data_IF_939155708540
#
_entry.id   IF_939155708540
#
_cell.length_a   1.000
_cell.length_b   1.000
_cell.length_c   1.000
_cell.angle_alpha   90.00
_cell.angle_beta   90.00
_cell.angle_gamma   90.00
#
_symmetry.space_group_name_H-M   'P 1'
#
loop_
_entity.id
_entity.type
_entity.pdbx_description
1 polymer ?
#
# COMPACT_ATOMS: atom_id res chain seq x y z
N UNK A 1 -15.52 -8.92 0.90
CA UNK A 1 -14.63 -10.39 0.73
C UNK A 1 -13.78 -9.79 1.73
N UNK A 2 -13.49 -10.67 3.06
CA UNK A 2 -12.80 -10.39 4.00
C UNK A 2 -10.94 -10.86 4.25
N UNK A 3 -10.65 -11.26 3.28
CA UNK A 3 -9.22 -10.98 3.42
C UNK A 3 -8.17 -10.00 3.77
N UNK A 4 -7.13 -10.52 4.41
CA UNK A 4 -6.51 -8.79 4.68
C UNK A 4 -6.00 -8.02 3.32
N UNK A 5 -5.54 -7.10 3.01
CA UNK A 5 -5.18 -6.35 2.60
C UNK A 5 -3.79 -5.98 3.06
N UNK A 6 -2.21 -6.08 2.73
CA UNK A 6 -0.97 -5.95 2.79
C UNK A 6 -0.50 -4.61 2.08
N UNK A 7 -0.94 -3.67 2.92
CA UNK A 7 -0.39 -2.31 1.82
C UNK A 7 1.14 -1.94 2.01
N UNK A 8 2.09 -1.64 1.19
CA UNK A 8 3.39 -1.24 1.11
C UNK A 8 3.62 0.09 0.45
N UNK A 9 4.60 0.85 1.32
CA UNK A 9 4.98 2.02 0.27
C UNK A 9 6.31 2.47 1.50
N UNK A 10 6.79 3.68 0.65
CA UNK A 10 8.57 4.12 1.24
C UNK A 10 8.57 5.04 1.61
N UNK A 11 7.39 5.80 1.91
CA UNK A 11 7.53 7.01 2.64
C UNK A 11 5.53 7.39 3.55
N UNK A 12 6.07 7.92 4.31
CA UNK A 12 4.74 7.74 5.32
C UNK A 12 3.20 8.75 4.95
N UNK A 13 3.66 9.62 4.25
CA UNK A 13 3.16 10.57 2.94
C UNK A 13 2.33 9.61 2.28
N UNK A 14 2.66 8.55 1.66
CA UNK A 14 2.01 7.36 1.19
C UNK A 14 0.50 6.65 1.88
N UNK A 15 0.63 6.81 2.83
CA UNK A 15 0.39 5.76 3.67
C UNK A 15 -1.28 6.03 3.53
N UNK A 16 -2.05 7.67 3.69
CA UNK A 16 -2.90 8.04 3.84
C UNK A 16 -3.82 7.67 2.18
N UNK A 17 -3.07 8.55 1.05
CA UNK A 17 -3.90 8.22 -0.27
C UNK A 17 -3.44 6.86 -0.73
N UNK A 18 -2.88 6.09 -0.55
CA UNK A 18 -2.84 4.67 -0.71
C UNK A 18 -4.08 4.13 0.13
N UNK A 19 -4.19 3.93 1.12
CA UNK A 19 -5.46 3.73 2.03
C UNK A 19 -6.89 4.22 1.77
N UNK A 20 -6.96 5.42 1.44
CA UNK A 20 -8.56 5.67 0.43
C UNK A 20 -8.17 5.04 -1.00
N UNK A 21 -7.10 4.70 -1.71
CA UNK A 21 -7.65 4.45 -3.24
C UNK A 21 -7.83 2.81 -3.25
N UNK A 22 -7.66 1.94 -1.86
CA UNK A 22 -8.16 1.18 -1.71
C UNK A 22 -10.03 0.59 -1.58
N UNK A 23 -10.52 1.98 -0.90
CA UNK A 23 -11.93 2.15 -1.87
C UNK A 23 -12.30 2.05 -3.16
N UNK A 24 -11.74 2.52 -4.61
CA UNK A 24 -11.57 2.70 -5.07
C UNK A 24 -11.60 0.86 -5.80
N UNK A 25 -10.53 0.80 -5.63
CA UNK A 25 -9.55 -0.67 -5.74
C UNK A 25 -10.47 -1.99 -5.78
N UNK A 26 -11.16 -1.79 -4.36
CA UNK A 26 -12.53 -3.05 -3.98
C UNK A 26 -13.64 -2.50 -4.60
N UNK A 27 -13.71 -1.09 -5.04
CA UNK A 27 -15.15 -1.00 -5.14
C UNK A 27 -16.24 -1.26 -3.96
N UNK A 28 -15.19 -0.67 -2.54
CA UNK A 28 -15.92 -0.44 -1.51
C UNK A 28 -16.63 -1.85 -0.72
N UNK A 29 -16.18 -3.22 -1.48
CA UNK A 29 -16.59 -4.28 -1.01
C UNK A 29 -15.30 -5.21 -0.09
N UNK A 30 -14.52 -4.55 0.16
CA UNK A 30 -13.30 -5.17 0.86
C UNK A 30 -13.93 -4.85 2.14
N UNK A 31 -14.09 -5.93 3.47
CA UNK A 31 -14.18 -5.77 4.84
C UNK A 31 -13.12 -6.63 5.93
N UNK A 32 -12.22 -6.96 5.04
CA UNK A 32 -10.57 -7.21 5.68
C UNK A 32 -9.72 -6.44 6.73
N UNK A 33 -9.15 -6.56 7.25
CA UNK A 33 -7.69 -5.46 8.30
C UNK A 33 -7.24 -5.46 7.09
N UNK A 34 -6.56 -3.78 7.01
CA UNK A 34 -5.75 -3.25 6.20
C UNK A 34 -4.77 -2.94 7.04
N UNK A 35 -3.49 -3.24 6.44
CA UNK A 35 -2.22 -3.37 7.38
C UNK A 35 -0.84 -2.81 6.13
N UNK A 36 -0.77 -1.47 6.58
CA UNK A 36 0.30 -0.74 6.19
C UNK A 36 1.55 -0.61 6.50
N UNK A 37 2.51 -1.22 5.97
CA UNK A 37 3.93 -1.36 6.11
C UNK A 37 4.33 0.03 5.18
N UNK A 38 4.99 0.94 6.08
CA UNK A 38 5.77 2.14 6.36
C UNK A 38 7.76 1.45 5.93
N UNK A 39 7.89 0.87 4.48
CA UNK A 39 9.40 0.15 4.69
C UNK A 39 9.96 1.18 4.21
N UNK A 40 11.32 1.98 5.17
CA UNK A 40 12.05 1.95 4.77
C UNK A 40 13.17 1.43 3.97
N UNK A 41 14.01 2.00 2.57
CA UNK A 41 14.76 1.12 2.26
C UNK A 41 16.43 1.28 2.54
N UNK A 42 17.15 0.17 2.99
CA UNK A 42 18.55 0.26 3.44
C UNK A 42 18.97 -0.58 3.45
N UNK A 43 20.11 -0.44 1.84
CA UNK A 43 21.02 -1.09 1.55
C UNK A 43 22.43 0.06 1.75
N UNK A 44 22.51 0.41 2.65
CA UNK A 44 23.42 1.82 2.51
C UNK A 44 23.34 2.89 1.38
N UNK A 45 22.60 3.80 1.74
CA UNK A 45 23.31 5.12 1.70
C UNK A 45 22.47 6.48 2.09
N UNK A 46 21.38 6.11 2.02
CA UNK A 46 20.70 6.93 2.39
C UNK A 46 18.89 6.71 3.07
N UNK A 47 18.75 6.07 4.60
CA UNK A 47 17.34 6.16 4.50
C UNK A 47 17.24 7.52 5.51
N UNK A 48 16.70 8.54 3.88
CA UNK A 48 15.95 9.71 4.39
C UNK A 48 13.97 9.61 4.22
N UNK A 49 13.87 10.26 5.15
CA UNK A 49 12.14 10.51 4.96
C UNK A 49 11.92 11.47 4.00
N UNK A 50 10.86 11.54 3.26
CA UNK A 50 10.52 12.30 1.88
C UNK A 50 10.55 13.96 2.71
N UNK A 51 10.94 14.32 3.56
CA UNK A 51 11.20 15.71 4.13
C UNK A 51 12.45 15.92 3.96
N UNK A 52 13.16 15.10 4.48
CA UNK A 52 15.17 15.15 4.14
C UNK A 52 15.04 15.01 2.58
N UNK A 53 14.33 14.69 1.68
CA UNK A 53 14.37 14.30 0.50
C UNK A 53 14.00 15.28 -0.36
N UNK A 54 12.87 16.17 0.35
CA UNK A 54 12.57 17.53 -0.29
C UNK A 54 13.68 18.65 0.02
N UNK A 55 14.09 17.96 1.04
CA UNK A 55 14.90 19.04 2.01
C UNK A 55 16.59 19.37 0.55
N UNK A 56 16.88 18.46 0.61
CA UNK A 56 18.22 18.12 -0.39
C UNK A 56 17.73 18.35 -1.64
N UNK A 57 17.04 17.85 -2.18
CA UNK A 57 16.21 18.21 -3.45
C UNK A 57 15.95 20.12 -3.74
N UNK A 58 15.52 21.02 -2.61
CA UNK A 58 15.21 21.71 -2.63
C UNK A 58 13.90 21.87 -3.29
N UNK A 59 13.48 21.18 -3.27
CA UNK A 59 12.00 20.45 -3.77
C UNK A 59 10.85 21.11 -2.62
N UNK A 60 10.37 22.25 -3.04
CA UNK A 60 9.64 23.29 -2.15
C UNK A 60 8.09 23.12 -2.51
N UNK A 61 7.75 22.20 -2.85
CA UNK A 61 6.59 21.44 -2.97
C UNK A 61 5.92 20.65 -2.15
N UNK A 62 5.72 21.14 -1.03
CA UNK A 62 5.04 20.41 0.47
C UNK A 62 3.99 20.32 0.53
N UNK A 63 3.17 19.94 1.02
CA UNK A 63 1.55 19.83 1.69
C UNK A 63 1.61 20.86 2.40
N UNK A 64 0.97 22.11 2.18
CA UNK A 64 0.54 22.98 3.19
C UNK A 64 -0.79 22.98 3.82
N UNK A 65 -1.78 21.96 3.65
CA UNK A 65 -2.77 21.63 4.25
C UNK A 65 -3.32 20.68 5.97
N UNK A 66 -3.81 20.72 6.36
CA UNK A 66 -4.51 19.85 7.58
C UNK A 66 -4.96 18.49 6.68
N UNK A 67 -4.24 17.87 6.09
CA UNK A 67 -5.13 16.60 6.33
C UNK A 67 -5.01 16.17 8.03
N UNK A 68 -6.10 15.80 8.87
CA UNK A 68 -5.77 15.81 10.01
C UNK A 68 -5.15 14.21 10.07
N UNK A 69 -3.99 14.25 10.65
CA UNK A 69 -2.94 13.16 10.51
C UNK A 69 -3.43 11.81 10.36
N UNK A 70 -3.93 10.94 9.02
CA UNK A 70 -5.05 10.62 9.12
C UNK A 70 -5.38 9.46 9.94
N UNK A 71 -6.55 9.94 10.12
CA UNK A 71 -6.70 9.13 12.02
C UNK A 71 -7.30 7.75 11.71
N UNK A 72 -6.64 6.82 11.98
CA UNK A 72 -7.80 5.18 10.87
C UNK A 72 -8.26 4.82 11.93
N UNK A 73 -9.37 3.95 11.42
CA UNK A 73 -10.54 3.40 11.67
C UNK A 73 -9.69 1.70 12.61
N UNK A 74 -10.27 0.92 13.45
CA UNK A 74 -9.49 0.25 14.12
C UNK A 74 -9.25 -1.33 13.43
N UNK A 75 -9.35 -1.45 12.45
CA UNK A 75 -9.02 -2.41 11.15
C UNK A 75 -8.45 -1.91 10.31
N UNK A 76 -7.48 -0.46 10.19
CA UNK A 76 -7.02 -0.41 9.68
C UNK A 76 -4.73 0.03 10.57
N UNK A 77 -4.06 -0.76 10.58
CA UNK A 77 -3.12 -0.54 11.29
C UNK A 77 -1.63 -0.34 10.33
N UNK A 78 -0.99 0.49 10.59
CA UNK A 78 0.14 1.11 10.12
C UNK A 78 1.20 0.84 10.92
N UNK A 79 2.07 0.60 10.30
CA UNK A 79 3.72 -0.13 11.01
C UNK A 79 5.02 0.66 10.40
N UNK A 80 5.92 0.88 11.08
CA UNK A 80 7.11 0.70 10.34
C UNK A 80 7.78 -0.61 10.00
N UNK A 81 8.05 -0.57 9.38
CA UNK A 81 8.83 -2.40 8.81
C UNK A 81 10.30 -2.31 9.01
N UNK A 82 10.72 -3.98 8.84
CA UNK A 82 12.00 -4.09 9.15
C UNK A 82 13.02 -3.61 8.06
N UNK A 83 13.92 -3.50 8.21
CA UNK A 83 14.72 -2.88 6.78
C UNK A 83 15.21 -4.12 6.19
N UNK A 84 15.45 -4.42 4.66
CA UNK A 84 15.69 -5.18 3.91
C UNK A 84 14.79 -6.51 3.88
N UNK A 85 13.75 -6.33 4.76
CA UNK A 85 12.79 -7.98 4.33
C UNK A 85 12.15 -8.11 2.99
N UNK A 86 11.81 -8.94 2.93
CA UNK A 86 11.53 -9.29 1.19
C UNK A 86 9.63 -9.12 1.05
N UNK A 87 9.14 -8.66 0.29
CA UNK A 87 7.96 -8.52 -0.08
C UNK A 87 7.36 -9.97 0.50
N UNK A 88 7.74 -11.22 0.32
CA UNK A 88 6.91 -12.44 1.11
C UNK A 88 7.02 -12.83 2.23
N UNK A 89 8.15 -12.36 2.32
CA UNK A 89 8.64 -12.79 4.09
C UNK A 89 7.61 -11.46 5.31
N UNK A 90 7.60 -10.20 4.61
CA UNK A 90 6.62 -8.95 5.02
C UNK A 90 5.50 -9.66 5.31
N UNK A 91 4.85 -9.90 3.60
CA UNK A 91 2.99 -10.30 3.36
C UNK A 91 3.02 -11.36 4.61
N UNK A 92 3.92 -12.26 4.58
CA UNK A 92 3.65 -13.81 5.49
C UNK A 92 3.45 -13.36 7.17
N UNK A 93 4.92 -12.51 7.64
CA UNK A 93 4.88 -11.93 8.60
C UNK A 93 3.52 -11.05 9.39
N UNK A 94 2.88 -10.44 8.50
CA UNK A 94 2.15 -9.46 8.56
C UNK A 94 0.64 -10.25 8.90
N UNK A 95 0.32 -11.77 7.66
CA UNK A 95 -0.93 -11.94 8.24
C UNK A 95 -0.75 -12.93 9.00
N UNK A 96 0.70 -13.53 9.35
CA UNK A 96 0.74 -14.60 10.45
C UNK A 96 0.59 -13.89 11.94
N UNK A 97 0.95 -13.01 11.75
CA UNK A 97 0.05 -11.65 13.07
C UNK A 97 -1.02 -11.04 12.94
N UNK A 98 -1.91 -11.37 11.78
CA UNK A 98 -3.27 -11.31 11.83
C UNK A 98 -4.25 -12.14 12.13
N UNK A 99 -4.05 -13.67 12.09
CA UNK A 99 -4.47 -14.48 12.18
C UNK A 99 -4.72 -15.26 13.49
N UNK A 100 -4.77 -13.97 14.49
CA UNK A 100 -5.28 -14.56 16.06
C UNK A 100 -6.91 -14.20 16.20
N UNK A 101 -7.25 -13.72 15.22
CA UNK A 101 -8.97 -13.37 14.46
C UNK A 101 -9.16 -14.25 13.08
N UNK A 102 -8.85 -15.55 13.17
CA UNK A 102 -9.39 -16.40 12.48
C UNK A 102 -9.30 -16.32 10.78
N UNK A 103 -8.29 -15.49 9.79
CA UNK A 103 -8.16 -15.75 7.80
C UNK A 103 -7.04 -16.54 7.83
N UNK A 104 -8.06 -18.02 7.94
CA UNK A 104 -6.91 -19.25 7.05
C UNK A 104 -7.59 -19.03 5.55
N UNK A 105 -6.69 -18.68 5.00
CA UNK A 105 -7.06 -18.01 3.68
C UNK A 105 -8.00 -18.87 3.08
N UNK A 106 -8.18 -18.25 1.33
CA UNK A 106 -9.40 -18.90 0.41
C UNK A 106 -8.95 -19.53 -0.20
N UNK A 107 -9.18 -20.55 -0.59
CA UNK A 107 -9.15 -21.34 -2.12
C UNK A 107 -9.40 -20.79 -3.25
N UNK A 108 -8.85 -20.39 -4.13
CA UNK A 108 -9.52 -20.22 -5.56
C UNK A 108 -9.59 -21.54 -5.72
N UNK A 109 -11.60 -21.43 -6.77
CA UNK A 109 -12.08 -22.50 -7.27
C UNK A 109 -10.97 -23.27 -8.79
N UNK A 110 -11.40 -24.50 -8.77
CA UNK A 110 -10.31 -25.01 -9.84
C UNK A 110 -11.06 -24.06 -10.96
N UNK A 111 -11.88 -23.07 -11.22
CA UNK A 111 -12.34 -22.53 -12.32
C UNK A 111 -11.74 -21.78 -12.65
N UNK A 112 -11.15 -21.38 -12.01
CA UNK A 112 -10.08 -20.13 -12.49
C UNK A 112 -8.62 -20.09 -12.97
N UNK A 113 -8.83 -19.51 -14.35
CA UNK A 113 -8.64 -19.43 -15.36
C UNK A 113 -6.53 -19.17 -14.62
N UNK A 114 -5.56 -18.71 -15.24
CA UNK A 114 -4.38 -18.31 -15.13
C UNK A 114 -3.59 -18.75 -14.07
N UNK A 115 -3.34 -20.01 -14.09
CA UNK A 115 -2.81 -20.71 -12.89
C UNK A 115 -3.17 -20.11 -11.57
N UNK A 116 -4.61 -20.07 -11.40
CA UNK A 116 -4.59 -19.32 -9.80
C UNK A 116 -5.35 -20.74 -9.39
N UNK A 117 -6.02 -21.74 -9.91
CA UNK A 117 -6.69 -22.84 -9.89
C UNK A 117 -6.13 -23.96 -8.50
N UNK A 118 -6.71 -24.12 -7.35
CA UNK A 118 -6.21 -24.66 -5.93
C UNK A 118 -5.13 -23.48 -5.24
N UNK A 119 -4.89 -22.90 -5.62
CA UNK A 119 -3.97 -21.70 -4.90
C UNK A 119 -5.19 -21.43 -3.60
N UNK A 120 -4.37 -21.31 -2.45
CA UNK A 120 -4.96 -20.66 -1.36
C UNK A 120 -4.57 -19.44 -1.02
N UNK A 121 -5.58 -18.46 -1.31
CA UNK A 121 -5.00 -17.05 -0.91
C UNK A 121 -4.88 -16.42 0.51
N UNK A 122 -4.14 -15.81 1.00
CA UNK A 122 -3.80 -15.79 2.48
C UNK A 122 -4.13 -14.17 2.45
N UNK A 123 -4.06 -13.61 1.32
CA UNK A 123 -4.57 -12.31 1.33
C UNK A 123 -4.14 -11.36 -0.14
N UNK A 124 -4.27 -9.55 -0.26
CA UNK A 124 -3.85 -9.06 -1.00
C UNK A 124 -2.58 -8.14 -0.78
N UNK A 125 -1.40 -7.79 -1.62
CA UNK A 125 -0.40 -6.80 -1.46
C UNK A 125 -0.51 -5.92 -2.49
N UNK A 126 -0.90 -4.41 -2.05
CA UNK A 126 -0.43 -3.67 -2.51
C UNK A 126 0.75 -2.93 -2.39
N UNK A 127 1.93 -3.09 -3.15
CA UNK A 127 3.37 -2.61 -3.39
C UNK A 127 3.79 -1.23 -4.12
N UNK A 128 3.22 -0.61 -3.36
CA UNK A 128 3.25 0.93 -3.97
C UNK A 128 4.58 1.62 -3.17
N UNK A 129 5.87 1.15 -3.28
CA UNK A 129 6.88 1.15 -2.79
C UNK A 129 7.45 2.08 -4.15
N UNK A 130 8.49 2.96 -4.06
CA UNK A 130 8.94 3.98 -4.91
C UNK A 130 10.27 2.81 -5.55
N UNK A 131 9.79 2.68 -7.03
CA UNK A 131 10.97 2.14 -7.73
C UNK A 131 12.60 2.91 -7.79
N UNK A 132 13.20 2.21 -7.72
CA UNK A 132 14.82 2.58 -8.01
C UNK A 132 15.18 3.95 -7.17
N UNK A 133 15.69 3.15 -5.85
CA UNK A 133 15.98 3.91 -4.58
C UNK A 133 17.22 4.06 -4.32
N UNK A 134 18.34 4.95 -4.23
CA UNK A 134 17.58 6.33 -3.15
C UNK A 134 17.11 7.63 -4.87
N UNK A 135 16.22 8.20 -4.36
CA UNK A 135 15.50 9.61 -4.68
C UNK A 135 16.24 10.25 -4.60
N UNK A 136 16.99 10.67 -5.55
CA UNK A 136 18.45 11.56 -6.03
C UNK A 136 18.12 13.09 -7.53
N UNK A 137 16.55 12.58 -7.52
CA UNK A 137 16.31 13.38 -8.80
C UNK A 137 14.82 13.91 -8.33
N UNK A 138 14.56 15.56 -8.36
CA UNK A 138 13.48 16.18 -8.43
C UNK A 138 12.10 15.01 -9.10
N UNK A 139 12.29 14.95 -10.44
CA UNK A 139 11.17 14.17 -11.11
C UNK A 139 10.84 12.81 -10.41
N UNK A 140 11.26 12.38 -9.81
CA UNK A 140 11.37 10.71 -8.81
C UNK A 140 10.09 11.29 -8.18
N UNK A 141 10.23 12.63 -7.42
CA UNK A 141 9.33 12.45 -6.36
C UNK A 141 7.95 12.68 -6.19
N UNK A 142 7.47 12.86 -7.73
CA UNK A 142 6.13 12.39 -7.49
C UNK A 142 5.93 10.78 -7.52
N UNK A 143 6.12 10.33 -8.21
CA UNK A 143 6.31 8.87 -8.49
C UNK A 143 6.29 8.27 -6.79
N UNK A 144 7.08 8.27 -5.97
CA UNK A 144 7.70 8.26 -4.90
C UNK A 144 6.29 7.89 -3.97
N UNK A 145 4.96 8.84 -4.02
CA UNK A 145 3.55 8.86 -3.80
C UNK A 145 3.10 8.45 -5.24
N UNK A 146 2.75 6.99 -5.01
CA UNK A 146 2.21 6.18 -6.30
C UNK A 146 1.19 6.01 -5.56
N UNK A 147 -0.47 5.88 -5.97
CA UNK A 147 -1.34 4.52 -5.83
C UNK A 147 -2.52 4.42 -6.94
N UNK A 148 -3.07 3.05 -6.45
CA UNK A 148 -4.04 2.31 -8.03
C UNK A 148 -5.24 3.46 -8.26
N UNK A 149 -5.67 3.56 -9.01
CA UNK A 149 -6.21 4.77 -9.72
C UNK A 149 -7.96 3.92 -10.27
N UNK A 150 -8.33 2.78 -10.06
CA UNK A 150 -9.04 1.86 -11.04
C UNK A 150 -9.25 0.83 -9.65
N UNK A 151 -10.79 0.24 -10.06
CA UNK A 151 -11.13 -1.02 -9.71
C UNK A 151 -9.92 -2.09 -10.60
N UNK A 152 -9.46 -2.96 -9.03
CA UNK A 152 -8.61 -3.91 -9.81
C UNK A 152 -9.43 -5.19 -9.49
N UNK A 153 -9.22 -6.29 -10.78
CA UNK A 153 -9.54 -7.22 -10.76
C UNK A 153 -8.47 -8.66 -11.02
N UNK A 154 -9.13 -9.89 -10.95
CA UNK A 154 -8.30 -10.82 -10.06
C UNK A 154 -6.73 -10.79 -11.29
N UNK A 155 -6.95 -10.78 -11.98
CA UNK A 155 -5.68 -10.79 -12.96
C UNK A 155 -5.29 -9.51 -12.94
N UNK A 156 -5.42 -8.93 -12.26
CA UNK A 156 -3.86 -7.46 -12.11
C UNK A 156 -2.97 -7.92 -11.12
N UNK A 157 -3.46 -8.97 -10.70
CA UNK A 157 -2.27 -9.81 -9.12
C UNK A 157 -1.86 -10.80 -10.00
N UNK A 158 -0.45 -10.66 -9.39
CA UNK A 158 0.52 -12.30 -9.90
C UNK A 158 0.23 -12.62 -8.46
N UNK A 159 0.24 -14.06 -8.33
CA UNK A 159 0.38 -14.82 -6.97
C UNK A 159 2.28 -15.03 -6.23
N UNK A 160 2.14 -15.14 -5.27
CA UNK A 160 3.45 -15.11 -4.68
C UNK A 160 3.18 -16.02 -3.46
N UNK A 161 3.97 -17.08 -3.71
CA UNK A 161 4.30 -17.90 -2.57
C UNK A 161 4.58 -17.39 -0.92
N UNK A 162 3.94 -17.43 -0.13
CA UNK A 162 4.51 -17.12 1.10
C UNK A 162 4.67 -17.82 2.41
N UNK A 163 3.87 -19.37 2.25
CA UNK A 163 3.72 -20.21 3.32
C UNK A 163 4.95 -20.84 2.23
N UNK A 164 5.12 -22.42 3.44
CA UNK A 164 6.17 -23.24 2.85
C UNK A 164 5.73 -24.08 2.17
N UNK A 165 4.06 -24.13 1.75
CA UNK A 165 3.52 -24.61 0.33
C UNK A 165 3.42 -23.41 -0.74
N UNK A 166 3.68 -23.87 -1.91
CA UNK A 166 3.85 -22.86 -2.70
C UNK A 166 2.51 -22.73 -3.09
N UNK A 167 1.63 -23.10 -2.72
CA UNK A 167 0.16 -23.00 -3.16
C UNK A 167 -0.67 -22.01 -1.88
N UNK A 168 0.65 -21.77 -1.17
CA UNK A 168 0.03 -20.58 -0.05
C UNK A 168 0.42 -18.82 -0.69
N UNK A 169 -0.49 -18.52 -1.21
CA UNK A 169 -0.09 -17.22 -2.10
C UNK A 169 -0.76 -15.58 -1.17
N UNK A 170 -0.23 -14.71 -1.35
CA UNK A 170 -0.47 -13.63 -1.69
C UNK A 170 -0.78 -13.22 -3.03
N UNK A 171 -1.82 -12.28 -3.39
CA UNK A 171 -2.40 -11.99 -4.40
C UNK A 171 -1.22 -10.30 -4.74
N UNK A 172 -0.68 -9.91 -5.47
CA UNK A 172 0.01 -8.76 -5.18
C UNK A 172 0.00 -8.32 -6.69
N UNK A 173 -0.62 -6.97 -6.39
CA UNK A 173 -0.41 -5.57 -7.24
C UNK A 173 1.08 -4.82 -7.66
N UNK A 174 1.90 -4.47 -7.95
CA UNK A 174 3.20 -3.42 -7.89
C UNK A 174 2.93 -2.24 -8.88
N UNK A 175 3.57 -1.43 -8.49
CA UNK A 175 3.64 -0.47 -9.14
C UNK A 175 4.64 -0.78 -10.93
N UNK A 176 5.97 -1.59 -10.49
CA UNK A 176 6.31 -2.29 -11.66
C UNK A 176 5.10 -3.22 -12.48
N UNK A 177 4.14 -3.73 -12.12
CA UNK A 177 3.74 -4.54 -12.75
C UNK A 177 2.63 -3.97 -13.44
N UNK A 178 2.79 -2.44 -13.46
CA UNK A 178 1.15 -2.00 -13.54
C UNK A 178 1.13 -1.86 -15.17
N UNK A 179 2.25 -1.76 -15.45
CA UNK A 179 2.81 -1.39 -17.10
C UNK A 179 1.98 -2.55 -17.58
N UNK A 180 2.77 -4.08 -17.46
CA UNK A 180 2.40 -5.22 -17.60
C UNK A 180 1.27 -5.33 -17.82
N UNK A 181 0.32 -5.02 -16.79
CA UNK A 181 -1.04 -5.39 -16.72
C UNK A 181 -2.24 -4.03 -17.30
N UNK A 182 -1.32 -3.15 -17.81
CA UNK A 182 -2.53 -1.77 -17.92
C UNK A 182 -3.63 -1.42 -16.71
N UNK A 183 -3.13 -1.80 -15.58
CA UNK A 183 -3.11 -0.89 -14.35
C UNK A 183 -3.06 1.01 -14.27
N UNK A 184 -3.93 1.18 -14.27
CA UNK A 184 -4.10 3.32 -13.90
C UNK A 184 -3.14 3.33 -12.59
N UNK A 185 -2.38 3.76 -12.17
CA UNK A 185 -1.74 4.40 -10.98
C UNK A 185 -1.61 6.07 -11.32
N UNK A 186 -1.62 6.52 -10.07
CA UNK A 186 -1.40 8.42 -10.22
C UNK A 186 -0.63 8.60 -9.26
N UNK A 187 0.35 9.62 -9.62
CA UNK A 187 1.14 9.79 -9.25
C UNK A 187 1.25 11.21 -8.59
N UNK A 188 1.67 11.17 -6.87
CA UNK A 188 2.08 12.88 -6.71
C UNK A 188 3.08 12.98 -6.04
N UNK A 189 3.34 14.51 -6.11
CA UNK A 189 4.53 15.21 -5.43
C UNK A 189 4.53 15.43 -3.49
N UNK A 190 2.85 15.41 -3.22
CA UNK A 190 2.35 15.47 -2.07
C UNK A 190 1.36 14.63 -1.64
N UNK A 191 0.68 14.27 -0.79
CA UNK A 191 -0.55 13.68 -0.38
C UNK A 191 -1.35 14.54 -1.30
N UNK A 192 -1.20 15.63 -0.68
CA UNK A 192 -2.19 17.13 -1.41
C UNK A 192 -2.92 16.34 -2.81
N UNK A 193 -1.37 16.64 -3.83
CA UNK A 193 -1.79 16.10 -5.55
C UNK A 193 -2.70 14.79 -5.07
N UNK A 194 -2.61 13.80 -4.60
CA UNK A 194 -3.28 12.58 -4.98
C UNK A 194 -5.22 12.87 -4.28
N UNK A 195 -5.02 13.84 -3.28
CA UNK A 195 -5.87 14.38 -2.13
C UNK A 195 -6.99 14.83 -3.99
N UNK A 196 -6.06 15.74 -4.71
CA UNK A 196 -7.01 16.08 -6.01
C UNK A 196 -7.72 15.22 -6.41
N UNK A 197 -7.31 14.08 -6.61
CA UNK A 197 -7.84 13.02 -7.43
C UNK A 197 -8.89 11.94 -6.18
N UNK A 198 -8.30 11.89 -5.23
CA UNK A 198 -9.37 10.88 -4.33
C UNK A 198 -9.82 12.55 -3.21
N UNK A 199 -10.91 12.90 -3.36
CA UNK A 199 -10.92 14.28 -2.25
C UNK A 199 -11.72 13.91 -1.33
N UNK A 200 -12.41 12.60 -0.05
CA UNK A 200 -12.95 13.05 0.85
C UNK A 200 -12.42 11.58 1.46
N UNK A 201 -12.09 11.75 2.68
CA UNK A 201 -12.10 10.52 3.66
C UNK A 201 -12.80 9.71 3.45
N UNK A 202 -12.85 8.26 3.83
CA UNK A 202 -13.40 6.93 3.19
C UNK A 202 -13.79 6.51 4.92
N UNK A 203 -15.08 6.55 5.53
CA UNK A 203 -15.47 6.39 6.86
C UNK A 203 -15.21 4.57 7.07
N UNK A 204 -15.06 3.88 6.10
CA UNK A 204 -14.51 2.31 5.94
C UNK A 204 -12.84 2.64 6.39
N UNK A 205 -12.19 3.66 6.47
CA UNK A 205 -10.61 3.07 6.71
C UNK A 205 -10.26 4.25 7.51
N UNK A 206 -11.12 5.63 7.70
CA UNK A 206 -10.92 6.71 8.50
C UNK A 206 -11.59 6.86 9.64
N UNK A 207 -11.00 7.40 10.93
CA UNK A 207 -12.18 8.05 11.93
C UNK A 207 -12.92 9.47 11.50
N UNK A 208 -13.51 9.44 11.13
CA UNK A 208 -14.06 10.54 10.71
C UNK A 208 -14.63 11.42 12.20
N UNK A 209 -14.29 11.13 13.36
CA UNK A 209 -14.39 11.61 14.66
C UNK A 209 -13.80 11.96 15.31
N UNK A 210 -12.06 11.95 14.59
CA UNK A 210 -10.86 12.20 15.24
C UNK A 210 -10.91 13.46 15.06
N UNK A 211 -9.93 14.25 16.29
CA UNK A 211 -10.25 15.52 16.19
C UNK A 211 -8.50 15.91 15.16
N UNK A 212 -8.76 17.35 14.44
CA UNK A 212 -7.92 17.63 13.35
C UNK A 212 -6.51 18.20 14.33
N UNK A 213 -5.62 17.36 13.36
CA UNK A 213 -4.41 17.87 14.17
C UNK A 213 -3.29 18.05 12.71
N UNK A 214 -2.91 19.18 13.20
CA UNK A 214 -1.78 20.07 11.89
C UNK A 214 -0.42 19.24 12.40
N UNK A 215 0.23 19.05 11.37
CA UNK A 215 1.75 18.62 11.16
C UNK A 215 2.14 19.97 11.56
N UNK A 216 2.73 20.21 12.81
CA UNK A 216 3.54 21.11 12.83
C UNK A 216 5.50 20.70 12.14
N UNK A 217 5.48 21.85 11.45
CA UNK A 217 6.49 21.67 10.19
C UNK A 217 8.06 21.49 11.43
#
# INVERSE_FOLDING_TARGET
>A
MALPVVCVVSYEEGVCPLVRSLALAFAGHHRGGVHVQVQRYGFGEVDATMAEVRQDLRYAQQSAMATVACTYATHVTVRQSRRGESLAALARRVLDGADEVGAGGVELPATCGGGGAGLRVRGFVVDARTPATPLRDVRAVPTALAAPAQTLSLEDFRAVAVGPSERDVVLVVSREDADAKAVHWVNGASESDLLVTYPLPVEAYEDMGAGVRWSML
#
